data_IF_465353028573
#
_entry.id   IF_465353028573
#
_cell.length_a   1.000
_cell.length_b   1.000
_cell.length_c   1.000
_cell.angle_alpha   90.00
_cell.angle_beta   90.00
_cell.angle_gamma   90.00
#
_symmetry.space_group_name_H-M   'P 1'
#
loop_
_entity.id
_entity.type
_entity.pdbx_description
1 polymer ?
#
# COMPACT_ATOMS: atom_id res chain seq x y z
N UNK A 1 4.11 -4.16 -28.30
CA UNK A 1 3.09 -4.69 -28.73
C UNK A 1 3.20 -3.96 -30.03
N UNK A 2 3.21 -4.36 -31.14
CA UNK A 2 4.02 -4.78 -32.63
C UNK A 2 2.86 -4.32 -33.77
N UNK A 3 2.16 -4.93 -33.42
CA UNK A 3 0.97 -4.78 -34.61
C UNK A 3 -0.37 -3.84 -34.28
N UNK A 4 -0.90 -2.79 -35.43
CA UNK A 4 -2.23 -2.37 -35.62
C UNK A 4 -3.11 -3.43 -35.74
N UNK A 5 -4.24 -3.85 -35.24
CA UNK A 5 -5.05 -4.00 -34.66
C UNK A 5 -5.70 -4.20 -36.22
N UNK A 6 -6.73 -6.00 -36.55
CA UNK A 6 -7.05 -5.98 -38.29
C UNK A 6 -8.29 -5.01 -38.48
N UNK A 7 -9.10 -4.70 -37.33
CA UNK A 7 -10.01 -3.76 -37.54
C UNK A 7 -9.44 -1.97 -38.02
N UNK A 8 -8.41 -1.57 -37.18
CA UNK A 8 -7.83 -0.47 -37.76
C UNK A 8 -7.11 -0.61 -39.49
N UNK A 9 -6.78 -2.00 -39.80
CA UNK A 9 -6.10 -2.13 -41.21
C UNK A 9 -7.53 -1.91 -42.51
N UNK A 10 -8.37 -2.89 -42.05
CA UNK A 10 -9.66 -2.97 -42.74
C UNK A 10 -10.11 -1.47 -42.95
N UNK A 11 -9.87 -0.43 -41.72
CA UNK A 11 -10.63 1.29 -42.05
C UNK A 11 -9.66 1.40 -42.96
N UNK A 12 -8.33 1.39 -42.89
CA UNK A 12 -7.46 1.87 -43.62
C UNK A 12 -7.84 1.88 -45.22
N UNK A 13 -8.15 0.30 -45.54
CA UNK A 13 -8.47 0.05 -46.80
C UNK A 13 -9.78 1.04 -47.09
N UNK A 14 -10.80 1.00 -46.13
CA UNK A 14 -12.14 1.95 -46.98
C UNK A 14 -11.49 3.18 -46.72
N UNK A 15 -10.41 4.05 -46.16
CA UNK A 15 -10.26 5.18 -46.65
C UNK A 15 -9.60 5.62 -48.13
N UNK A 16 -8.15 5.00 -48.09
CA UNK A 16 -8.55 4.76 -49.46
C UNK A 16 -9.27 4.37 -50.39
N UNK A 17 -10.17 3.99 -50.41
CA UNK A 17 -11.30 3.77 -51.07
C UNK A 17 -12.41 5.20 -51.45
N UNK A 18 -12.56 5.55 -50.13
CA UNK A 18 -13.55 6.56 -50.28
C UNK A 18 -12.99 7.65 -49.94
N UNK A 19 -11.83 8.43 -49.29
CA UNK A 19 -11.10 9.30 -49.03
C UNK A 19 -10.20 10.58 -50.35
N UNK A 20 -10.31 9.53 -51.73
CA UNK A 20 -9.31 9.76 -52.59
C UNK A 20 -10.70 9.87 -53.73
N UNK A 21 -10.26 10.33 -54.46
CA UNK A 21 -10.85 10.55 -56.32
C UNK A 21 -9.88 10.12 -57.38
N UNK A 22 -8.84 10.72 -57.30
CA UNK A 22 -7.77 10.28 -58.25
C UNK A 22 -7.07 9.35 -57.87
N UNK A 23 -6.27 8.32 -58.36
CA UNK A 23 -5.67 7.13 -58.48
C UNK A 23 -4.03 8.06 -58.03
N UNK A 24 -3.34 9.26 -58.79
CA UNK A 24 -2.27 9.70 -58.54
C UNK A 24 -2.27 10.23 -57.54
N UNK A 25 -3.63 10.79 -56.35
CA UNK A 25 -3.38 11.72 -55.19
C UNK A 25 -3.15 10.42 -54.12
N UNK A 26 -3.29 9.40 -54.31
CA UNK A 26 -2.84 7.97 -53.81
C UNK A 26 -2.04 7.48 -53.71
N UNK A 27 -1.44 7.76 -55.02
CA UNK A 27 0.29 7.22 -55.02
C UNK A 27 0.98 8.42 -54.18
N UNK A 28 0.58 9.64 -54.34
CA UNK A 28 1.16 11.12 -53.15
C UNK A 28 1.71 10.61 -51.79
N UNK A 29 0.04 10.29 -51.42
CA UNK A 29 -0.57 9.77 -49.80
C UNK A 29 0.44 8.75 -49.58
N UNK A 30 0.57 7.18 -50.60
CA UNK A 30 1.38 6.34 -50.18
C UNK A 30 2.87 6.61 -50.12
N UNK A 31 3.47 7.31 -50.90
CA UNK A 31 4.45 7.73 -51.10
C UNK A 31 4.83 8.98 -49.61
N UNK A 32 4.37 9.21 -49.22
CA UNK A 32 4.10 10.54 -48.18
C UNK A 32 4.09 9.79 -47.05
N UNK A 33 3.25 8.48 -46.66
CA UNK A 33 3.77 7.00 -45.64
C UNK A 33 4.67 6.79 -45.90
N UNK A 34 5.60 6.79 -47.03
CA UNK A 34 6.91 5.65 -46.90
C UNK A 34 6.83 4.21 -47.56
N UNK A 35 5.49 4.43 -48.42
CA UNK A 35 4.98 2.76 -48.98
C UNK A 35 6.04 2.93 -50.50
N UNK A 36 7.23 1.85 -50.35
CA UNK A 36 8.41 1.72 -51.50
C UNK A 36 7.51 1.55 -52.87
N UNK A 37 8.44 2.77 -53.22
CA UNK A 37 7.12 2.73 -55.48
C UNK A 37 7.29 1.78 -56.13
N UNK A 38 7.78 0.78 -55.81
CA UNK A 38 7.98 -0.80 -56.38
C UNK A 38 6.08 -1.26 -56.30
N UNK A 39 5.96 -1.29 -54.96
CA UNK A 39 4.76 -1.82 -54.39
C UNK A 39 3.61 -1.34 -54.81
N UNK A 40 3.68 -0.07 -54.99
CA UNK A 40 2.45 0.87 -55.08
C UNK A 40 1.91 1.02 -56.84
N UNK A 41 3.27 0.93 -57.38
CA UNK A 41 3.18 0.75 -59.15
C UNK A 41 2.66 -0.60 -59.42
N UNK A 42 3.02 -1.70 -58.60
CA UNK A 42 2.94 -3.45 -59.10
C UNK A 42 0.85 -3.05 -58.95
N UNK A 43 0.31 -2.50 -58.13
CA UNK A 43 -1.05 -2.55 -57.98
C UNK A 43 -1.94 -1.28 -58.67
N UNK A 44 -1.40 -0.24 -59.15
CA UNK A 44 -1.81 0.79 -59.27
C UNK A 44 -3.07 0.16 -60.64
N UNK A 45 -3.07 -0.35 -61.28
CA UNK A 45 -4.13 -0.82 -62.10
C UNK A 45 -5.56 -1.47 -61.62
N UNK A 46 -5.68 -1.52 -60.36
CA UNK A 46 -6.38 -2.11 -59.80
C UNK A 46 -7.37 -0.79 -58.83
N UNK A 47 -8.66 -1.40 -58.62
CA UNK A 47 -9.73 -0.70 -58.08
C UNK A 47 -9.03 0.12 -56.81
N UNK A 48 -9.38 1.27 -56.50
CA UNK A 48 -8.92 1.66 -54.93
C UNK A 48 -8.70 0.82 -53.26
N UNK A 49 -9.71 0.18 -53.35
CA UNK A 49 -10.06 -1.18 -52.70
C UNK A 49 -9.08 -2.13 -52.67
N UNK A 50 -9.48 -2.74 -53.69
CA UNK A 50 -8.11 -4.11 -53.93
C UNK A 50 -6.62 -3.65 -53.88
N UNK A 51 -6.67 -2.36 -54.30
CA UNK A 51 -4.87 -1.76 -54.54
C UNK A 51 -4.59 -1.85 -52.81
N UNK A 52 -5.00 -0.72 -52.13
CA UNK A 52 -4.99 -0.58 -50.71
C UNK A 52 -4.82 -2.10 -49.93
N UNK A 53 -5.84 -2.63 -50.35
CA UNK A 53 -5.63 -4.56 -49.49
C UNK A 53 -4.28 -4.84 -50.21
N UNK A 54 -4.35 -5.17 -51.35
CA UNK A 54 -2.83 -6.13 -51.54
C UNK A 54 -1.59 -5.04 -51.19
N UNK A 55 -1.59 -3.85 -51.33
CA UNK A 55 -0.48 -3.17 -50.34
C UNK A 55 -0.15 -3.38 -48.98
N UNK A 56 -1.36 -3.51 -48.08
CA UNK A 56 -1.33 -3.79 -47.10
C UNK A 56 -0.86 -4.71 -46.24
N UNK A 57 -1.30 -5.92 -47.24
CA UNK A 57 -1.14 -7.32 -47.57
C UNK A 57 0.71 -7.49 -47.48
N UNK A 58 1.03 -7.05 -48.68
CA UNK A 58 2.21 -7.54 -48.58
C UNK A 58 3.23 -6.76 -47.23
N UNK A 59 2.67 -5.58 -47.04
CA UNK A 59 3.88 -4.80 -46.07
C UNK A 59 3.39 -5.30 -44.62
N UNK A 60 2.45 -6.24 -44.20
CA UNK A 60 2.32 -6.68 -43.32
C UNK A 60 2.93 -8.39 -42.80
N UNK A 61 3.62 -8.65 -43.98
CA UNK A 61 4.50 -9.99 -44.28
C UNK A 61 5.88 -9.55 -43.27
N UNK A 62 6.52 -7.84 -43.36
CA UNK A 62 7.84 -7.83 -42.72
C UNK A 62 7.43 -6.88 -41.32
N UNK A 63 8.21 -6.72 -40.61
CA UNK A 63 8.43 -5.76 -39.50
C UNK A 63 8.60 -4.70 -39.81
N UNK A 64 9.67 -4.12 -40.71
CA UNK A 64 9.56 -2.62 -41.75
C UNK A 64 7.80 -2.36 -42.37
N UNK A 65 7.50 -3.12 -43.16
CA UNK A 65 5.97 -3.14 -43.50
C UNK A 65 5.02 -2.75 -42.58
N UNK A 66 5.28 -3.30 -41.25
CA UNK A 66 4.48 -3.54 -40.36
C UNK A 66 4.46 -1.70 -39.56
N UNK A 67 5.44 -1.27 -39.63
CA UNK A 67 5.80 0.13 -39.68
C UNK A 67 5.46 1.24 -40.74
N UNK A 68 5.32 0.61 -41.23
CA UNK A 68 4.95 1.54 -42.59
C UNK A 68 3.60 1.71 -42.74
N UNK A 69 2.90 0.80 -42.18
CA UNK A 69 1.20 0.38 -42.03
C UNK A 69 0.83 1.79 -40.64
N UNK A 70 1.56 1.87 -39.72
CA UNK A 70 1.30 2.67 -38.98
C UNK A 70 1.88 4.22 -39.01
N UNK A 71 2.84 4.67 -39.95
CA UNK A 71 2.97 5.67 -40.62
C UNK A 71 1.57 6.22 -41.46
N UNK A 72 1.04 5.37 -42.39
CA UNK A 72 -0.27 5.54 -43.44
C UNK A 72 -1.27 5.93 -41.94
N UNK A 73 -1.53 5.01 -41.17
CA UNK A 73 -2.47 5.28 -40.25
C UNK A 73 -2.28 6.72 -39.62
N UNK A 74 -0.97 6.68 -39.55
CA UNK A 74 -1.02 8.44 -38.67
C UNK A 74 -1.21 9.68 -39.54
N UNK A 75 -0.50 9.26 -40.87
CA UNK A 75 -1.17 10.29 -42.23
C UNK A 75 -2.26 10.65 -42.37
N UNK A 76 -3.28 9.66 -42.36
CA UNK A 76 -5.23 9.88 -41.83
C UNK A 76 -5.45 10.40 -41.34
N UNK A 77 -4.41 10.32 -39.58
CA UNK A 77 -4.93 10.72 -38.65
C UNK A 77 -4.91 12.42 -38.36
N UNK A 78 -4.01 12.34 -39.42
CA UNK A 78 -3.71 14.13 -39.42
C UNK A 78 -4.38 14.50 -40.48
N UNK A 79 -5.03 13.71 -41.75
CA UNK A 79 -5.84 14.52 -42.39
C UNK A 79 -7.16 15.35 -42.10
N UNK A 80 -7.09 16.75 -42.03
CA UNK A 80 -8.15 17.53 -41.29
C UNK A 80 -9.39 17.04 -42.41
N UNK A 81 -8.90 17.13 -43.91
CA UNK A 81 -10.52 17.05 -44.78
C UNK A 81 -9.70 16.16 -45.87
N UNK A 82 -10.69 15.51 -46.80
CA UNK A 82 -10.22 14.73 -47.28
C UNK A 82 -10.21 15.88 -49.04
N UNK A 83 -9.95 15.65 -50.01
CA UNK A 83 -9.93 16.19 -50.85
C UNK A 83 -11.04 16.65 -52.45
N UNK A 84 -11.47 17.80 -52.22
CA UNK A 84 -12.72 18.46 -53.26
C UNK A 84 -13.16 18.01 -54.39
N UNK A 85 -12.33 16.99 -54.68
CA UNK A 85 -12.68 15.57 -55.85
C UNK A 85 -13.23 14.84 -55.69
N UNK A 86 -13.39 14.38 -54.30
CA UNK A 86 -14.25 13.05 -53.97
C UNK A 86 -15.73 13.57 -54.28
N UNK A 87 -16.43 12.87 -55.20
CA UNK A 87 -17.52 12.53 -55.15
C UNK A 87 -18.44 12.40 -54.25
N UNK A 88 -18.12 11.59 -53.50
CA UNK A 88 -19.17 11.13 -52.16
C UNK A 88 -18.31 11.62 -50.82
N UNK A 89 -18.48 12.64 -50.73
CA UNK A 89 -17.93 13.23 -49.66
C UNK A 89 -18.25 12.77 -48.29
N UNK A 90 -19.23 12.45 -47.80
CA UNK A 90 -19.98 12.21 -46.62
C UNK A 90 -19.68 10.71 -46.34
N UNK A 91 -19.48 9.85 -47.03
CA UNK A 91 -19.30 8.46 -46.85
C UNK A 91 -17.04 8.71 -46.59
N UNK A 92 -16.74 8.95 -47.39
CA UNK A 92 -15.13 9.52 -47.15
C UNK A 92 -14.77 9.75 -45.88
N UNK A 93 -15.52 11.17 -45.39
CA UNK A 93 -15.37 11.57 -44.12
C UNK A 93 -15.83 10.56 -42.60
N UNK A 94 -16.84 10.22 -42.90
CA UNK A 94 -17.53 8.69 -42.44
C UNK A 94 -16.72 7.90 -42.06
N UNK A 95 -15.41 7.27 -43.16
CA UNK A 95 -14.72 6.42 -43.44
C UNK A 95 -13.01 6.76 -42.66
N UNK A 96 -12.82 8.19 -42.62
CA UNK A 96 -12.20 9.12 -42.00
C UNK A 96 -12.52 9.41 -40.20
N UNK A 97 -13.28 9.51 -40.09
CA UNK A 97 -13.84 9.61 -38.62
C UNK A 97 -13.75 8.46 -37.84
N UNK A 98 -14.48 7.38 -38.78
CA UNK A 98 -14.33 6.22 -37.72
C UNK A 98 -12.91 5.86 -37.71
N UNK A 99 -12.16 5.81 -38.75
CA UNK A 99 -10.57 5.62 -38.25
C UNK A 99 -9.79 6.06 -37.36
N UNK A 100 -10.49 7.36 -37.04
CA UNK A 100 -9.48 8.45 -35.88
C UNK A 100 -9.79 7.57 -34.89
N UNK A 101 -11.45 7.51 -35.11
CA UNK A 101 -12.00 7.23 -33.35
C UNK A 101 -11.15 5.57 -33.17
N UNK A 102 -11.19 4.40 -33.94
CA UNK A 102 -10.37 3.39 -34.00
C UNK A 102 -8.53 3.34 -33.23
N UNK A 103 -8.43 4.71 -33.66
CA UNK A 103 -6.88 4.76 -33.56
C UNK A 103 -6.97 5.72 -32.12
N UNK A 104 -7.64 6.38 -31.72
CA UNK A 104 -8.16 7.74 -30.69
C UNK A 104 -8.41 6.44 -29.36
N UNK A 105 -9.42 5.40 -29.65
CA UNK A 105 -9.45 4.38 -28.51
C UNK A 105 -8.46 3.80 -28.03
N UNK A 106 -7.81 3.38 -29.14
CA UNK A 106 -6.45 2.52 -28.68
C UNK A 106 -5.23 3.48 -27.82
N UNK A 107 -5.32 4.92 -28.16
CA UNK A 107 -4.66 4.84 -27.26
C UNK A 107 -4.67 5.43 -25.76
N UNK A 108 -6.25 5.74 -25.86
CA UNK A 108 -6.82 5.95 -24.17
C UNK A 108 -6.31 5.04 -23.38
N UNK A 109 -7.25 4.25 -24.20
CA UNK A 109 -7.05 2.88 -23.47
C UNK A 109 -5.52 2.30 -22.41
N UNK A 110 -4.29 2.62 -23.54
CA UNK A 110 -3.16 2.58 -23.30
C UNK A 110 -2.48 3.24 -21.85
N UNK A 111 -3.22 4.21 -22.16
CA UNK A 111 -2.75 5.54 -21.20
C UNK A 111 -3.57 5.35 -19.77
N UNK A 112 -4.74 5.12 -19.80
CA UNK A 112 -5.43 4.47 -18.85
C UNK A 112 -5.14 3.24 -17.84
N UNK A 113 -4.56 2.07 -18.91
CA UNK A 113 -3.89 1.30 -18.13
C UNK A 113 -2.51 1.73 -17.78
N UNK A 114 -1.59 2.15 -17.99
CA UNK A 114 -0.68 2.59 -17.89
C UNK A 114 -0.52 3.41 -16.25
N UNK A 115 -1.78 4.42 -16.32
CA UNK A 115 -2.19 5.55 -15.05
C UNK A 115 -2.35 4.57 -14.12
N UNK A 116 -3.46 3.58 -14.45
CA UNK A 116 -3.75 2.81 -12.98
C UNK A 116 -2.87 2.00 -12.77
N UNK A 117 -2.11 0.81 -13.83
CA UNK A 117 -0.59 0.50 -13.05
C UNK A 117 0.43 0.56 -12.33
N UNK A 118 0.51 2.44 -12.71
CA UNK A 118 1.28 3.04 -11.82
C UNK A 118 1.17 3.11 -10.57
N UNK A 119 -0.31 3.62 -10.62
CA UNK A 119 -0.86 3.68 -9.16
C UNK A 119 -1.02 2.53 -8.27
N UNK A 120 -1.17 1.93 -8.58
CA UNK A 120 -1.52 0.74 -7.88
C UNK A 120 -0.07 0.36 -7.43
N UNK A 121 1.03 0.01 -8.38
CA UNK A 121 2.39 -0.15 -7.91
C UNK A 121 3.03 0.96 -6.41
N UNK A 122 2.67 2.25 -7.43
CA UNK A 122 3.41 3.21 -5.74
C UNK A 122 2.55 3.27 -4.76
N UNK A 123 1.45 2.98 -4.80
CA UNK A 123 0.14 2.53 -3.26
C UNK A 123 1.06 1.24 -2.94
N UNK A 124 1.79 0.19 -3.55
CA UNK A 124 1.80 -0.88 -3.03
C UNK A 124 3.73 -0.17 -2.37
N UNK A 125 4.50 -0.14 -3.20
CA UNK A 125 5.71 0.42 -2.93
C UNK A 125 5.75 1.38 -1.75
N UNK A 126 4.84 2.13 -0.81
CA UNK A 126 4.89 2.84 -0.13
C UNK A 126 4.29 2.06 0.80
N UNK A 127 3.57 1.00 0.67
CA UNK A 127 2.77 0.29 2.00
C UNK A 127 3.86 -0.46 2.21
N UNK A 128 5.10 -1.55 1.59
CA UNK A 128 6.20 -2.48 1.56
C UNK A 128 7.24 -1.06 2.59
N UNK A 129 7.31 0.32 2.04
CA UNK A 129 8.17 1.01 2.23
C UNK A 129 8.01 1.47 3.88
N UNK A 130 6.27 1.77 4.48
CA UNK A 130 6.04 1.91 5.34
C UNK A 130 5.95 1.11 6.25
N UNK A 131 6.11 -0.54 6.31
CA UNK A 131 6.08 -2.28 6.91
C UNK A 131 7.92 -1.74 6.93
N UNK A 132 8.57 -1.34 5.87
CA UNK A 132 9.70 -1.67 5.90
C UNK A 132 10.40 -0.54 7.45
N UNK A 133 9.78 0.02 7.52
CA UNK A 133 10.06 1.20 7.99
C UNK A 133 9.60 0.96 9.82
N UNK A 134 8.52 0.32 9.84
CA UNK A 134 8.06 -0.16 11.45
C UNK A 134 8.82 -1.06 11.71
N UNK A 135 8.98 -2.48 11.10
CA UNK A 135 10.28 -3.04 11.41
C UNK A 135 11.64 -2.68 11.26
N UNK A 136 12.49 -1.89 11.02
CA UNK A 136 13.31 -1.19 10.91
C UNK A 136 13.38 -1.08 12.75
N UNK A 137 12.43 -0.06 12.96
CA UNK A 137 12.11 0.76 14.44
C UNK A 137 11.83 -0.29 15.18
N UNK A 138 11.21 -1.35 15.24
CA UNK A 138 11.28 -2.54 16.22
C UNK A 138 12.49 -3.16 16.28
N UNK A 139 13.58 -3.43 15.34
CA UNK A 139 14.64 -4.16 15.63
C UNK A 139 15.43 -2.89 16.43
N UNK A 140 15.16 -1.55 15.73
CA UNK A 140 16.22 -0.53 17.41
C UNK A 140 15.65 -0.25 18.08
N UNK A 141 14.61 -0.19 18.81
CA UNK A 141 14.10 -0.27 19.43
C UNK A 141 14.40 -2.14 20.89
N UNK A 142 14.45 -3.02 19.84
CA UNK A 142 14.74 -4.43 20.76
C UNK A 142 15.99 -4.39 20.74
N UNK A 143 17.22 -3.66 19.92
CA UNK A 143 18.47 -3.73 20.54
C UNK A 143 19.07 -2.57 21.74
N UNK A 144 18.20 -1.33 21.43
CA UNK A 144 18.18 -0.58 22.45
C UNK A 144 17.55 -1.42 24.12
N UNK A 145 16.86 -2.27 24.14
CA UNK A 145 16.15 -2.72 25.24
C UNK A 145 17.35 -3.78 25.84
N UNK A 146 17.99 -4.57 23.99
CA UNK A 146 18.90 -5.55 25.37
C UNK A 146 20.06 -4.89 25.57
N UNK A 147 20.33 -3.68 25.06
CA UNK A 147 21.46 -2.75 25.47
C UNK A 147 21.53 -2.67 26.92
N UNK A 148 20.02 -2.45 27.70
CA UNK A 148 20.01 -2.01 29.10
C UNK A 148 20.14 -3.23 30.12
N UNK A 149 20.28 -4.57 29.53
CA UNK A 149 20.55 -5.59 30.20
C UNK A 149 21.86 -5.31 31.36
N UNK A 150 23.05 -4.84 30.22
CA UNK A 150 24.07 -4.23 30.57
C UNK A 150 24.42 -3.05 31.95
N UNK A 151 23.39 -2.25 31.71
CA UNK A 151 23.23 -1.17 31.93
C UNK A 151 23.28 -1.17 34.02
N UNK A 152 24.49 -0.45 34.34
CA UNK A 152 24.59 0.06 36.13
C UNK A 152 23.87 0.69 36.65
N UNK A 153 23.35 1.48 35.95
CA UNK A 153 22.83 2.66 36.62
C UNK A 153 20.72 2.44 36.72
N UNK A 154 20.35 1.87 37.83
CA UNK A 154 19.01 1.62 37.33
C UNK A 154 18.02 3.07 36.95
N UNK A 155 18.60 4.25 37.65
CA UNK A 155 17.52 4.95 37.27
C UNK A 155 17.55 5.48 35.37
N UNK A 156 18.40 5.31 34.98
CA UNK A 156 18.75 5.45 33.78
C UNK A 156 17.81 4.70 33.14
N UNK A 157 18.19 3.13 33.36
CA UNK A 157 17.65 2.27 32.66
C UNK A 157 16.18 2.07 32.94
N UNK A 158 15.37 2.59 33.71
CA UNK A 158 14.41 2.94 33.93
C UNK A 158 13.61 3.70 33.18
N UNK A 159 14.19 5.23 32.99
CA UNK A 159 13.66 6.43 31.85
C UNK A 159 14.07 5.53 30.69
N UNK A 160 15.01 4.96 30.49
CA UNK A 160 15.07 4.15 29.13
C UNK A 160 13.87 3.50 28.56
N UNK A 161 13.99 2.20 29.58
CA UNK A 161 12.68 1.12 29.50
C UNK A 161 11.44 1.85 28.88
N UNK A 162 10.96 3.55 29.64
CA UNK A 162 9.76 3.93 29.67
C UNK A 162 9.95 4.63 27.92
N UNK A 163 11.07 5.07 28.16
CA UNK A 163 10.54 5.79 25.90
C UNK A 163 10.70 4.69 25.21
N UNK A 164 11.87 3.79 25.56
CA UNK A 164 11.19 2.21 24.81
C UNK A 164 9.53 1.64 24.50
N UNK A 165 9.01 2.06 25.50
CA UNK A 165 7.85 1.21 25.60
C UNK A 165 7.14 2.49 25.11
N UNK A 166 6.75 3.94 24.92
CA UNK A 166 6.64 4.59 24.70
C UNK A 166 6.67 4.84 23.14
N UNK A 167 7.82 4.53 22.37
CA UNK A 167 8.17 4.52 20.83
C UNK A 167 7.69 2.99 20.72
N UNK A 168 7.50 2.22 21.07
CA UNK A 168 7.16 0.63 20.74
C UNK A 168 5.39 1.73 20.77
N UNK A 169 4.31 1.96 21.23
CA UNK A 169 2.95 2.22 21.18
C UNK A 169 2.89 3.22 20.30
N UNK A 170 3.76 4.23 19.97
CA UNK A 170 3.61 4.76 18.68
C UNK A 170 4.08 4.29 17.35
N UNK A 171 5.21 3.68 17.33
CA UNK A 171 5.27 2.83 15.85
C UNK A 171 4.02 1.68 15.26
N UNK A 172 3.41 1.13 16.77
CA UNK A 172 2.51 0.39 16.39
C UNK A 172 1.31 1.66 16.04
N UNK A 173 1.19 2.43 16.22
CA UNK A 173 -0.19 3.09 15.62
C UNK A 173 -1.24 3.28 16.74
N UNK A 174 -0.57 3.05 17.91
CA UNK A 174 -1.43 3.54 19.34
C UNK A 174 -1.09 4.92 19.88
N UNK A 175 -2.17 5.39 20.35
CA UNK A 175 -1.69 6.96 20.67
C UNK A 175 -1.69 6.62 21.94
N UNK A 176 -0.15 7.28 22.39
CA UNK A 176 0.40 7.13 23.64
C UNK A 176 1.25 8.68 24.10
N UNK A 177 0.68 8.55 25.22
CA UNK A 177 1.10 10.57 25.93
C UNK A 177 2.39 9.65 27.06
N UNK A 178 3.21 10.26 26.73
CA UNK A 178 4.54 10.06 27.62
C UNK A 178 4.26 10.38 29.30
N UNK A 179 4.94 10.26 30.17
CA UNK A 179 4.70 10.35 31.44
C UNK A 179 4.28 11.91 31.74
N UNK A 180 3.45 12.06 32.56
CA UNK A 180 2.83 13.29 33.16
C UNK A 180 2.27 13.13 35.17
N UNK A 181 2.46 14.13 35.03
CA UNK A 181 1.85 14.54 36.49
C UNK A 181 0.51 15.17 36.45
N UNK A 182 -0.41 14.70 37.27
CA UNK A 182 -1.89 15.63 37.23
C UNK A 182 -1.94 16.73 38.35
N UNK A 183 -1.89 17.72 37.97
CA UNK A 183 -1.53 18.66 38.56
C UNK A 183 -2.46 19.15 40.19
N UNK A 184 -3.56 18.67 39.87
CA UNK A 184 -4.71 18.28 41.03
C UNK A 184 -4.29 17.50 42.48
N UNK A 185 -3.66 16.01 42.13
CA UNK A 185 -3.41 15.59 42.59
C UNK A 185 -1.58 14.67 43.27
N UNK A 186 -0.61 15.53 42.31
CA UNK A 186 0.39 15.13 42.33
C UNK A 186 0.47 13.52 42.21
N UNK A 187 -0.09 12.92 41.42
CA UNK A 187 -0.08 11.56 40.91
C UNK A 187 1.10 11.96 39.56
N UNK A 188 1.92 10.75 39.77
CA UNK A 188 3.20 10.42 38.54
C UNK A 188 2.77 9.33 37.66
N UNK A 189 2.44 9.37 36.31
CA UNK A 189 2.11 7.79 35.36
C UNK A 189 3.50 8.06 34.74
N UNK A 190 3.21 7.01 34.50
CA UNK A 190 4.75 6.50 33.39
C UNK A 190 4.44 6.63 31.85
N UNK A 191 3.00 7.00 31.58
CA UNK A 191 1.98 6.73 30.46
C UNK A 191 0.36 6.94 30.70
N UNK A 192 0.10 6.99 29.26
CA UNK A 192 -1.43 6.54 29.32
C UNK A 192 -1.82 6.40 27.41
N UNK A 193 -2.54 5.54 27.74
CA UNK A 193 -2.99 5.22 26.19
C UNK A 193 -4.67 4.47 25.99
N UNK A 194 -5.20 5.27 24.84
CA UNK A 194 -6.83 4.43 24.51
C UNK A 194 -6.53 3.16 23.34
N UNK A 195 -7.14 2.11 24.14
CA UNK A 195 -7.50 0.93 23.22
C UNK A 195 -8.74 0.59 23.10
N UNK A 196 -8.80 0.41 22.08
CA UNK A 196 -11.02 -0.28 21.56
C UNK A 196 -11.66 0.09 22.46
N UNK A 197 -11.82 1.81 22.91
CA UNK A 197 -12.45 2.35 23.50
C UNK A 197 -12.50 2.88 25.15
N UNK A 198 -11.59 1.75 25.49
CA UNK A 198 -11.01 2.49 26.86
C UNK A 198 -9.73 2.51 27.42
N UNK A 199 -9.66 3.59 27.88
CA UNK A 199 -8.56 4.14 28.76
C UNK A 199 -7.53 3.20 29.91
N UNK A 200 -6.08 3.68 29.34
CA UNK A 200 -5.58 2.73 30.00
C UNK A 200 -4.21 3.01 30.61
N UNK A 201 -3.82 3.72 32.12
CA UNK A 201 -2.89 4.42 32.68
C UNK A 201 -1.25 3.15 33.07
N UNK A 202 -0.48 4.08 32.77
CA UNK A 202 0.94 2.83 32.38
C UNK A 202 1.88 3.42 33.41
N UNK A 203 2.27 2.36 34.05
CA UNK A 203 2.95 2.55 35.16
C UNK A 203 4.34 1.18 34.59
N UNK A 204 5.74 1.38 34.79
CA UNK A 204 7.00 0.93 34.34
C UNK A 204 7.84 0.67 35.11
N UNK A 205 8.05 -0.96 35.50
CA UNK A 205 9.24 -0.93 36.35
C UNK A 205 10.47 -1.86 35.86
N UNK A 206 11.92 -1.24 36.14
CA UNK A 206 13.03 -2.11 36.29
C UNK A 206 13.56 -2.77 37.30
N UNK A 207 12.89 -3.48 38.22
CA UNK A 207 13.11 -4.17 39.56
C UNK A 207 14.29 -4.72 39.57
N UNK A 208 15.24 -4.66 40.45
CA UNK A 208 15.50 -6.08 41.07
C UNK A 208 15.07 -7.27 41.63
N UNK A 209 14.26 -7.65 41.87
CA UNK A 209 13.34 -8.46 42.53
C UNK A 209 11.45 -8.21 41.78
N UNK A 210 11.28 -9.65 41.89
CA UNK A 210 9.58 -9.36 41.28
C UNK A 210 8.88 -8.08 41.95
N UNK A 211 7.82 -8.10 41.51
CA UNK A 211 7.02 -6.67 41.97
C UNK A 211 6.57 -7.24 42.91
N UNK A 212 5.86 -6.64 44.24
CA UNK A 212 5.01 -6.75 45.27
C UNK A 212 3.40 -6.30 44.93
N UNK A 213 3.03 -6.67 45.94
CA UNK A 213 1.02 -6.07 46.30
C UNK A 213 1.28 -4.67 46.11
N UNK A 214 2.37 -4.30 46.92
CA UNK A 214 1.88 -2.29 47.30
C UNK A 214 2.03 -2.08 46.00
N UNK A 215 2.96 -2.21 45.42
CA UNK A 215 3.35 -1.37 44.07
C UNK A 215 2.12 -1.58 43.10
N UNK A 216 1.47 -2.84 42.98
CA UNK A 216 0.25 -2.72 41.99
C UNK A 216 -0.76 -2.06 42.94
N UNK A 217 -0.91 -1.92 44.24
CA UNK A 217 -2.29 -1.07 44.67
C UNK A 217 -1.74 0.20 44.78
N UNK A 218 -0.39 0.96 44.33
CA UNK A 218 -0.31 2.24 44.08
C UNK A 218 -1.55 2.92 42.33
N UNK A 219 -0.93 1.95 41.58
CA UNK A 219 -1.48 1.93 40.25
C UNK A 219 -3.12 1.42 40.40
N UNK A 220 -3.35 0.95 40.95
CA UNK A 220 -4.72 0.46 41.13
C UNK A 220 -5.78 1.53 42.15
N UNK A 221 -4.83 2.50 43.24
CA UNK A 221 -5.45 3.81 43.46
C UNK A 221 -5.57 4.80 42.29
N UNK A 222 -4.35 4.97 41.79
CA UNK A 222 -4.76 6.14 40.66
C UNK A 222 -6.04 5.61 39.32
N UNK A 223 -6.07 4.31 39.47
CA UNK A 223 -6.81 4.23 38.65
C UNK A 223 -8.38 4.13 39.09
N UNK A 224 -8.68 3.93 40.24
CA UNK A 224 -10.10 3.94 40.92
C UNK A 224 -10.42 5.39 40.92
N UNK A 225 -9.42 6.36 40.82
CA UNK A 225 -10.07 7.90 40.81
C UNK A 225 -10.11 8.29 39.58
N UNK A 226 -9.96 7.60 39.06
CA UNK A 226 -10.40 7.46 37.54
C UNK A 226 -12.12 7.13 36.87
N UNK A 227 -12.22 7.64 35.89
CA UNK A 227 -14.05 7.34 35.24
C UNK A 227 -14.19 5.99 35.44
N UNK A 228 -15.03 5.33 35.47
CA UNK A 228 -15.73 3.68 35.72
C UNK A 228 -15.00 2.65 34.95
N UNK A 229 -14.51 3.34 33.84
CA UNK A 229 -13.76 2.54 32.66
C UNK A 229 -12.65 2.49 32.58
N UNK A 230 -11.63 3.04 33.47
CA UNK A 230 -10.13 3.13 33.33
C UNK A 230 -9.42 1.67 33.40
N UNK A 231 -8.17 1.09 32.89
CA UNK A 231 -7.47 0.44 33.30
C UNK A 231 -6.16 0.87 33.69
N UNK A 232 -5.20 -0.22 34.01
CA UNK A 232 -3.78 -0.32 34.29
C UNK A 232 -3.33 -1.15 33.62
N UNK A 233 -2.18 -0.54 32.99
CA UNK A 233 -1.17 -1.53 32.32
C UNK A 233 0.18 -1.51 33.25
N UNK A 234 0.56 -2.71 33.93
CA UNK A 234 1.84 -2.87 34.60
C UNK A 234 2.84 -3.36 33.61
N UNK A 235 3.46 -2.93 33.44
CA UNK A 235 4.95 -3.50 33.15
C UNK A 235 5.89 -3.72 33.61
N UNK A 236 6.93 -4.67 34.25
CA UNK A 236 7.87 -5.44 34.62
C UNK A 236 8.84 -5.86 34.21
N UNK A 237 9.99 -5.33 33.95
CA UNK A 237 11.01 -6.49 33.27
C UNK A 237 11.18 -7.78 33.89
N UNK A 238 11.59 -7.73 35.56
CA UNK A 238 11.33 -8.70 36.18
C UNK A 238 10.35 -9.56 36.64
N UNK A 239 9.09 -9.40 36.40
CA UNK A 239 8.35 -9.82 36.35
C UNK A 239 7.80 -9.38 37.82
N UNK A 240 6.44 -10.66 38.05
CA UNK A 240 5.51 -10.52 39.28
C UNK A 240 5.90 -11.57 40.43
N UNK A 241 5.97 -11.17 41.23
CA UNK A 241 5.39 -12.38 42.36
C UNK A 241 4.23 -13.45 42.33
N UNK A 242 3.93 -14.60 42.19
CA UNK A 242 3.44 -15.25 42.41
C UNK A 242 1.74 -14.58 43.49
N UNK A 243 2.21 -14.57 44.05
CA UNK A 243 1.38 -13.93 45.82
C UNK A 243 0.45 -12.51 45.27
N UNK A 244 1.55 -12.36 44.07
CA UNK A 244 0.42 -10.92 43.65
C UNK A 244 -0.64 -11.43 42.55
N UNK A 245 -0.06 -11.92 41.57
CA UNK A 245 -1.01 -12.86 40.64
C UNK A 245 -1.99 -13.52 41.25
N UNK A 246 -2.02 -14.16 42.19
CA UNK A 246 -3.11 -14.66 43.40
C UNK A 246 -4.06 -13.45 43.67
N UNK A 247 -3.57 -12.35 44.69
CA UNK A 247 -4.13 -11.14 45.13
C UNK A 247 -4.70 -10.55 44.11
N UNK A 248 -4.48 -10.29 42.76
CA UNK A 248 -5.62 -9.67 41.76
C UNK A 248 -5.99 -10.15 40.51
N UNK A 249 -5.96 -11.96 40.94
CA UNK A 249 -7.02 -12.45 40.61
C UNK A 249 -8.27 -12.93 41.27
N UNK A 250 -9.36 -12.59 40.20
CA UNK A 250 -10.71 -12.53 40.82
C UNK A 250 -11.17 -11.55 41.37
N UNK A 251 -10.61 -10.39 41.11
CA UNK A 251 -11.00 -9.04 42.40
C UNK A 251 -10.81 -7.76 41.23
N UNK A 252 -12.10 -7.74 40.88
CA UNK A 252 -12.20 -6.34 40.08
C UNK A 252 -11.08 -5.93 39.66
N UNK A 253 -10.10 -6.63 38.49
CA UNK A 253 -9.22 -6.85 38.44
C UNK A 253 -8.61 -5.66 37.34
N UNK A 254 -8.89 -4.20 37.09
CA UNK A 254 -8.47 -3.17 36.65
C UNK A 254 -7.12 -3.47 35.93
N UNK A 255 -5.99 -3.85 36.34
CA UNK A 255 -5.09 -3.98 36.11
C UNK A 255 -3.94 -5.07 35.32
N UNK A 256 -3.66 -5.03 34.23
CA UNK A 256 -3.27 -5.72 32.60
C UNK A 256 -1.28 -5.82 33.30
N UNK A 257 -1.01 -7.27 33.57
CA UNK A 257 0.24 -7.19 34.13
C UNK A 257 1.20 -7.88 32.65
N UNK A 258 2.32 -7.08 32.30
CA UNK A 258 3.32 -7.87 30.81
C UNK A 258 4.30 -7.39 31.95
N UNK A 259 5.37 -8.75 31.03
CA UNK A 259 6.39 -8.83 32.11
C UNK A 259 7.79 -8.51 31.09
N UNK A 260 8.97 -8.82 31.16
CA UNK A 260 9.90 -8.24 30.17
C UNK A 260 10.24 -9.47 28.97
N UNK A 261 9.75 -11.01 29.56
CA UNK A 261 9.46 -11.84 28.69
C UNK A 261 8.78 -11.70 27.51
N UNK A 262 7.23 -11.24 27.95
CA UNK A 262 6.21 -10.99 27.11
C UNK A 262 7.07 -9.41 26.12
N UNK A 263 7.46 -8.67 26.93
CA UNK A 263 8.19 -7.47 26.26
C UNK A 263 9.08 -7.44 25.05
N UNK A 264 10.04 -8.85 25.13
CA UNK A 264 11.01 -8.96 24.12
C UNK A 264 10.47 -10.01 23.09
N UNK A 265 9.14 -10.74 23.40
CA UNK A 265 8.26 -11.24 22.29
C UNK A 265 7.72 -10.30 21.31
N UNK A 266 7.48 -9.00 21.54
CA UNK A 266 6.83 -8.06 21.09
C UNK A 266 7.85 -7.36 20.33
N UNK A 267 8.99 -7.19 21.23
CA UNK A 267 10.14 -6.22 20.45
C UNK A 267 10.99 -6.83 19.38
N UNK A 268 10.59 -8.70 19.36
CA UNK A 268 11.06 -9.38 18.33
C UNK A 268 10.05 -10.02 17.69
N UNK A 269 8.99 -9.02 17.43
CA UNK A 269 8.32 -9.27 16.19
C UNK A 269 7.50 -10.42 16.45
N UNK A 270 7.57 -11.55 17.30
CA UNK A 270 7.02 -12.56 17.39
C UNK A 270 5.43 -12.61 17.10
N UNK A 271 4.52 -11.31 18.01
CA UNK A 271 3.39 -11.17 17.96
C UNK A 271 3.39 -9.52 18.36
N UNK A 272 2.47 -8.49 17.64
CA UNK A 272 2.37 -7.22 17.18
C UNK A 272 1.81 -6.87 18.72
N UNK A 273 2.28 -5.80 19.13
CA UNK A 273 1.68 -4.64 20.38
C UNK A 273 0.26 -4.88 20.61
N UNK A 274 -0.47 -4.64 19.36
CA UNK A 274 -1.74 -4.75 18.96
C UNK A 274 -2.63 -5.77 19.89
N UNK A 275 -1.92 -7.49 18.94
CA UNK A 275 -2.45 -8.35 19.48
C UNK A 275 -2.04 -8.70 20.54
N UNK A 276 -0.72 -8.51 21.58
CA UNK A 276 -0.59 -8.90 22.31
C UNK A 276 -1.95 -8.50 23.30
N UNK A 277 -1.76 -6.89 23.80
CA UNK A 277 -3.00 -6.48 24.07
C UNK A 277 -4.05 -6.97 23.96
N UNK A 278 -4.54 -7.24 23.11
CA UNK A 278 -5.86 -8.17 22.88
C UNK A 278 -6.14 -9.34 23.66
N UNK A 279 -4.89 -10.52 23.40
CA UNK A 279 -4.62 -11.72 24.19
C UNK A 279 -4.85 -11.53 25.41
N UNK A 280 -4.50 -10.23 26.42
CA UNK A 280 -4.06 -9.97 27.70
C UNK A 280 -5.83 -9.60 28.25
N UNK A 281 -6.44 -8.53 27.30
CA UNK A 281 -7.25 -7.97 27.33
C UNK A 281 -8.33 -8.77 27.76
N UNK A 282 -8.70 -9.85 26.34
CA UNK A 282 -9.70 -11.07 26.66
C UNK A 282 -9.63 -12.24 27.24
N UNK A 283 -8.08 -12.43 27.53
CA UNK A 283 -8.44 -13.46 28.50
C UNK A 283 -7.95 -12.71 29.94
N UNK A 284 -8.11 -11.45 30.73
CA UNK A 284 -7.94 -11.65 31.73
C UNK A 284 -9.17 -11.19 32.19
N UNK A 285 -10.18 -10.50 30.76
CA UNK A 285 -11.84 -10.48 30.73
C UNK A 285 -12.41 -12.18 31.44
N UNK A 286 -12.12 -12.73 30.52
CA UNK A 286 -12.48 -14.44 30.34
C UNK A 286 -12.11 -15.14 31.98
N UNK A 287 -10.90 -15.10 32.16
CA UNK A 287 -10.37 -15.64 33.60
C UNK A 287 -10.24 -15.01 34.88
N UNK A 288 -10.23 -13.30 35.03
CA UNK A 288 -10.36 -13.22 36.28
C UNK A 288 -8.66 -12.87 35.99
N UNK A 289 -7.73 -13.48 35.35
CA UNK A 289 -6.48 -13.48 35.59
C UNK A 289 -5.71 -12.38 35.29
N UNK A 290 -4.89 -11.06 35.87
CA UNK A 290 -3.94 -10.23 35.28
C UNK A 290 -2.93 -10.70 34.40
N UNK A 291 -2.53 -11.75 34.73
CA UNK A 291 -1.25 -12.28 34.02
C UNK A 291 -1.30 -12.79 33.06
N UNK A 292 -2.05 -13.32 32.41
CA UNK A 292 -2.44 -13.93 30.92
C UNK A 292 -1.51 -13.58 30.10
N UNK A 293 0.13 -14.79 29.71
CA UNK A 293 0.51 -15.28 28.67
C UNK A 293 0.28 -14.94 27.96
N UNK A 294 0.40 -13.85 26.92
CA UNK A 294 1.02 -14.07 25.53
C UNK A 294 1.68 -14.92 24.34
N UNK A 295 2.75 -15.64 25.26
CA UNK A 295 3.30 -16.54 24.86
C UNK A 295 3.06 -17.79 23.95
N UNK A 296 1.48 -17.91 25.63
CA UNK A 296 1.17 -19.15 24.97
C UNK A 296 -0.18 -19.39 23.71
N UNK A 297 -0.20 -18.60 23.10
CA UNK A 297 -1.02 -17.51 22.22
C UNK A 297 -0.02 -17.70 20.89
N UNK A 298 0.96 -17.17 20.70
CA UNK A 298 2.10 -17.44 19.31
C UNK A 298 2.45 -18.67 19.26
N UNK A 299 2.86 -19.91 20.44
CA UNK A 299 3.07 -21.10 20.01
C UNK A 299 2.07 -22.04 19.41
N UNK A 300 1.00 -21.71 19.18
CA UNK A 300 -0.14 -22.55 19.13
C UNK A 300 -0.66 -22.13 17.34
N UNK A 301 0.20 -21.63 16.78
CA UNK A 301 0.47 -21.53 15.22
C UNK A 301 1.89 -21.66 14.58
#
# INVERSE_FOLDING_TARGET
MNNISFEIQQQIIQCFGLCFHYKDTVVSFMQASGVPNELILRWKSEPKFVWAKNVINELNKTENGRLIIRRIATEFYKMKNIPDEVQDRDRGLDALRKLKWLIGDTQQNKINETFNNSYHRSKQEMKIQLRQQQLQKIEELKTEYYSLFSSENPQKRGYRLEKIVANLFKNSDIDYHESYRNDTNTQQLDGYFRFEGFDYLVEIKWEKDPINSSKIASLKQKVDTKLTSTRGLFISVNGFRDEVIQDFSNRDSKILFMDGQELSYILENRISLYEALKVKIIGASKTGNPNVSIISSVNRF
#
